data_IF_025920587354
#
_entry.id   IF_025920587354
#
_cell.length_a   1.000
_cell.length_b   1.000
_cell.length_c   1.000
_cell.angle_alpha   90.00
_cell.angle_beta   90.00
_cell.angle_gamma   90.00
#
_symmetry.space_group_name_H-M   'P 1'
#
loop_
_entity.id
_entity.type
_entity.pdbx_description
1 polymer ?
#
# COMPACT_ATOMS: atom_id res chain seq x y z
N UNK A 1 1.69 12.04 11.20
CA UNK A 1 2.06 12.83 12.05
C UNK A 1 3.42 13.88 11.50
N UNK A 2 3.59 15.39 12.15
CA UNK A 2 4.39 16.01 11.44
C UNK A 2 6.20 14.68 10.87
N UNK A 3 6.90 15.33 10.01
CA UNK A 3 7.89 14.77 9.71
C UNK A 3 7.82 13.49 9.06
N UNK A 4 6.44 12.85 8.31
CA UNK A 4 6.18 11.75 7.81
C UNK A 4 5.86 12.44 6.64
N UNK A 5 6.40 11.36 5.59
CA UNK A 5 6.33 11.32 4.24
C UNK A 5 5.31 9.62 4.03
N UNK A 6 4.37 9.84 3.11
CA UNK A 6 3.68 8.36 2.83
C UNK A 6 3.14 8.56 1.00
N UNK A 7 3.73 7.32 0.58
CA UNK A 7 4.47 6.86 -0.47
C UNK A 7 3.12 6.02 -1.49
N UNK A 8 2.23 5.97 -1.92
CA UNK A 8 1.80 5.27 -2.59
C UNK A 8 2.24 4.64 -4.13
N UNK A 9 1.73 3.32 -4.34
CA UNK A 9 2.20 2.79 -6.09
C UNK A 9 1.40 3.76 -6.79
N UNK A 10 -0.04 3.93 -6.87
CA UNK A 10 -0.71 4.61 -7.67
C UNK A 10 -1.21 5.77 -7.48
N UNK A 11 -1.81 6.75 -8.26
CA UNK A 11 -2.41 8.35 -8.16
C UNK A 11 -3.83 8.01 -7.49
N UNK A 12 -4.34 6.92 -7.87
CA UNK A 12 -5.97 7.21 -7.22
C UNK A 12 -5.62 6.69 -5.80
N UNK A 13 -4.85 5.78 -5.22
CA UNK A 13 -4.74 5.57 -3.64
C UNK A 13 -4.46 6.47 -3.25
N UNK A 14 -3.48 7.58 -3.89
CA UNK A 14 -2.45 8.74 -3.03
C UNK A 14 -3.73 9.62 -2.99
N UNK A 15 -4.47 10.28 -4.38
CA UNK A 15 -5.91 10.57 -4.16
C UNK A 15 -7.46 10.42 -3.38
N UNK A 16 -7.36 8.87 -3.49
CA UNK A 16 -8.38 8.73 -2.35
C UNK A 16 -8.30 9.16 -0.83
N UNK A 17 -6.78 8.59 -0.08
CA UNK A 17 -6.00 8.71 0.92
C UNK A 17 -5.87 10.34 1.68
N UNK A 18 -5.90 11.07 0.41
CA UNK A 18 -5.92 12.57 0.93
C UNK A 18 -7.16 13.21 0.31
N UNK A 19 -7.85 13.02 0.26
CA UNK A 19 -9.60 12.92 0.43
C UNK A 19 -10.04 12.73 1.44
N UNK A 20 -9.86 11.46 1.74
CA UNK A 20 -10.27 10.90 3.31
C UNK A 20 -9.41 11.82 4.10
N UNK A 21 -8.08 11.73 3.93
CA UNK A 21 -7.32 12.46 5.38
C UNK A 21 -7.64 13.99 5.55
N UNK A 22 -8.17 14.77 4.14
CA UNK A 22 -8.36 15.92 4.53
C UNK A 22 -10.16 16.36 4.78
N UNK A 23 -10.96 15.21 5.32
CA UNK A 23 -12.44 14.86 5.60
C UNK A 23 -12.67 14.81 7.18
N UNK A 24 -11.26 14.15 7.79
CA UNK A 24 -10.54 14.15 8.64
C UNK A 24 -9.93 15.40 9.88
N UNK A 25 -9.39 15.67 8.93
CA UNK A 25 -8.29 16.48 9.08
C UNK A 25 -8.87 17.90 8.45
N UNK A 26 -9.42 18.79 8.57
CA UNK A 26 -9.80 20.02 7.79
C UNK A 26 -9.00 21.52 7.63
N UNK A 27 -8.18 21.21 8.93
CA UNK A 27 -7.23 22.55 9.11
C UNK A 27 -5.55 22.37 8.59
N UNK A 28 -5.46 20.87 7.96
CA UNK A 28 -4.41 20.82 7.31
C UNK A 28 -4.28 21.39 6.13
N UNK A 29 -3.08 22.03 5.89
CA UNK A 29 -2.74 22.81 4.69
C UNK A 29 -2.41 21.98 3.49
N UNK A 30 -3.21 22.39 2.26
CA UNK A 30 -2.94 22.24 0.75
C UNK A 30 -1.68 21.98 0.52
N UNK A 31 -0.92 22.93 0.59
CA UNK A 31 0.51 22.53 0.28
C UNK A 31 1.14 21.43 0.92
N UNK A 32 1.42 21.22 2.09
CA UNK A 32 1.77 20.70 2.83
C UNK A 32 0.57 19.11 2.46
N UNK A 33 -0.30 19.03 2.32
CA UNK A 33 -0.96 17.50 1.89
C UNK A 33 0.05 16.82 0.43
N UNK A 34 0.08 17.75 -0.55
CA UNK A 34 0.84 17.19 -1.60
C UNK A 34 2.22 17.05 -1.37
N UNK A 35 2.65 17.93 -0.41
CA UNK A 35 4.53 16.93 -0.43
C UNK A 35 4.29 15.73 1.03
N UNK A 36 3.36 15.53 1.51
CA UNK A 36 3.10 14.34 2.43
C UNK A 36 2.60 13.23 1.50
N UNK A 37 1.83 13.48 1.04
CA UNK A 37 1.18 12.38 0.57
C UNK A 37 1.20 11.77 -0.93
N UNK A 38 2.07 11.09 -1.52
CA UNK A 38 2.52 11.30 -3.05
C UNK A 38 2.77 9.67 -3.53
N UNK A 39 2.38 9.76 -4.80
CA UNK A 39 2.72 8.35 -5.69
C UNK A 39 4.62 8.23 -5.23
N UNK A 40 4.77 7.05 -5.28
CA UNK A 40 6.17 6.84 -5.32
C UNK A 40 7.35 7.30 -6.32
N UNK A 41 6.88 6.78 -7.60
CA UNK A 41 7.07 7.23 -8.80
C UNK A 41 7.36 8.96 -8.84
N UNK A 42 6.60 9.79 -8.38
CA UNK A 42 6.23 11.43 -8.28
C UNK A 42 7.86 11.56 -7.30
N UNK A 43 7.56 10.72 -6.52
CA UNK A 43 8.60 10.91 -5.01
C UNK A 43 10.28 10.64 -5.95
N UNK A 44 10.46 9.50 -6.26
CA UNK A 44 11.47 9.55 -6.95
C UNK A 44 12.08 10.75 -7.77
N UNK A 45 11.20 11.00 -9.11
CA UNK A 45 11.31 11.84 -10.08
C UNK A 45 11.79 12.94 -9.80
N UNK A 46 10.78 13.50 -8.95
CA UNK A 46 10.54 15.03 -8.69
C UNK A 46 11.76 15.65 -7.18
N UNK A 47 12.13 14.58 -6.29
CA UNK A 47 13.02 14.04 -5.33
C UNK A 47 14.18 15.93 -5.19
N UNK A 48 14.84 16.11 -6.15
CA UNK A 48 16.11 17.06 -6.40
C UNK A 48 15.01 18.42 -5.55
N UNK A 49 13.56 18.76 -6.10
CA UNK A 49 12.94 19.53 -5.79
C UNK A 49 12.09 19.57 -3.69
N UNK A 50 12.62 18.55 -3.57
CA UNK A 50 12.61 18.63 -1.89
C UNK A 50 13.80 18.56 -0.89
N UNK A 51 14.73 17.86 -1.78
CA UNK A 51 16.49 18.02 -1.02
C UNK A 51 16.30 19.60 -1.42
N UNK A 52 15.98 20.43 -2.19
CA UNK A 52 16.65 21.58 -2.01
C UNK A 52 15.32 22.47 -1.41
N UNK A 53 14.43 22.23 -1.33
CA UNK A 53 13.24 22.75 -0.10
C UNK A 53 13.81 22.29 1.25
N UNK A 54 14.70 21.47 1.47
CA UNK A 54 15.11 21.18 2.85
C UNK A 54 14.03 20.67 3.82
N UNK A 55 13.24 20.16 3.33
CA UNK A 55 12.58 18.96 4.02
C UNK A 55 13.17 17.89 4.27
N UNK A 56 13.11 17.63 5.55
CA UNK A 56 13.87 16.48 6.48
C UNK A 56 12.45 15.43 6.37
N UNK A 57 12.38 14.19 5.95
CA UNK A 57 11.22 13.20 6.87
C UNK A 57 11.84 12.27 8.11
N UNK A 58 11.03 12.27 9.06
CA UNK A 58 11.72 11.47 10.05
C UNK A 58 11.23 10.09 9.35
N UNK A 59 9.89 9.82 9.16
CA UNK A 59 9.61 8.42 9.00
C UNK A 59 8.92 8.29 7.20
N UNK A 60 8.98 7.45 6.47
CA UNK A 60 8.23 7.26 5.40
C UNK A 60 7.30 5.56 5.86
N UNK A 61 6.31 5.79 5.22
CA UNK A 61 5.44 5.31 5.16
C UNK A 61 5.30 4.74 3.70
N UNK A 62 5.05 3.17 3.08
CA UNK A 62 5.01 2.88 1.56
C UNK A 62 4.07 1.84 2.02
N UNK A 63 2.58 2.58 1.55
CA UNK A 63 0.94 1.78 1.41
C UNK A 63 1.78 0.82 0.00
N UNK A 64 0.87 -0.64 -0.06
CA UNK A 64 1.16 -1.55 -0.43
C UNK A 64 2.43 -2.02 -1.37
N UNK A 65 3.04 -1.99 0.14
CA UNK A 65 4.37 -2.24 -0.58
C UNK A 65 5.04 -3.08 -1.53
N UNK A 66 4.43 -4.26 -0.95
CA UNK A 66 4.56 -5.69 -1.71
C UNK A 66 4.10 -5.95 -3.43
N UNK A 67 3.57 -4.73 -4.00
CA UNK A 67 3.35 -4.57 -5.02
C UNK A 67 4.38 -3.59 -5.85
N UNK A 68 5.25 -3.72 -5.35
CA UNK A 68 6.32 -2.83 -5.93
C UNK A 68 8.01 -3.47 -6.18
N UNK A 69 8.65 -2.95 -6.58
CA UNK A 69 9.60 -3.79 -7.03
C UNK A 69 10.83 -2.83 -5.74
N UNK A 70 11.91 -4.21 -5.04
CA UNK A 70 12.11 -3.96 -4.02
C UNK A 70 13.13 -2.62 -4.18
N UNK A 71 14.10 -2.51 -5.11
CA UNK A 71 14.91 -1.39 -5.48
C UNK A 71 14.32 0.34 -5.41
N UNK A 72 12.87 0.15 -6.18
CA UNK A 72 12.44 0.90 -5.80
C UNK A 72 11.74 1.87 -4.28
N UNK A 73 11.76 0.96 -3.54
CA UNK A 73 11.24 1.08 -2.31
C UNK A 73 12.49 1.31 -1.59
N UNK A 74 13.99 0.90 -2.09
CA UNK A 74 15.16 1.08 -0.77
C UNK A 74 15.82 2.37 -1.21
N UNK A 75 15.29 2.31 -2.85
CA UNK A 75 15.61 4.12 -3.49
C UNK A 75 14.79 5.53 -2.70
N UNK A 76 13.91 4.93 -2.41
CA UNK A 76 12.73 6.10 -1.60
C UNK A 76 13.25 6.35 -0.57
N UNK A 77 13.27 4.76 0.35
CA UNK A 77 13.88 4.68 1.38
C UNK A 77 15.27 5.83 1.41
N UNK A 78 16.42 5.25 0.55
CA UNK A 78 17.45 6.07 0.74
C UNK A 78 17.12 7.53 0.97
N UNK A 79 16.58 8.20 -0.34
CA UNK A 79 16.15 9.39 -0.82
C UNK A 79 15.69 10.60 -0.06
N UNK A 80 14.36 9.63 0.94
CA UNK A 80 13.93 10.45 2.24
C UNK A 80 15.02 10.95 2.93
N UNK A 81 15.89 9.82 3.65
CA UNK A 81 17.05 10.57 4.63
C UNK A 81 15.29 9.81 5.92
N UNK A 82 14.64 9.56 5.64
CA UNK A 82 14.08 8.96 6.79
C UNK A 82 15.09 8.05 7.75
N UNK A 83 14.60 7.98 9.34
CA UNK A 83 15.26 7.58 10.25
C UNK A 83 14.24 6.06 10.35
N UNK A 84 12.85 6.14 9.70
CA UNK A 84 12.31 4.78 10.33
C UNK A 84 11.52 4.47 9.03
N UNK A 85 11.38 3.09 8.24
CA UNK A 85 10.87 3.11 7.00
C UNK A 85 9.79 1.91 7.77
N UNK A 86 8.40 2.60 7.02
CA UNK A 86 7.12 1.46 7.78
C UNK A 86 6.70 0.74 6.18
N UNK A 87 6.26 -0.43 5.94
CA UNK A 87 6.17 -1.01 4.83
C UNK A 87 4.48 -1.79 4.95
N UNK A 88 3.36 -1.43 4.15
CA UNK A 88 2.60 -1.78 5.05
C UNK A 88 2.37 -2.68 3.59
N UNK A 89 1.72 -3.92 3.71
CA UNK A 89 1.15 -4.76 2.91
C UNK A 89 0.82 -5.83 3.03
N UNK A 90 0.04 -6.89 2.15
CA UNK A 90 -0.44 -8.22 2.22
C UNK A 90 -0.02 -9.19 1.46
N UNK A 91 0.29 -9.82 2.24
CA UNK A 91 1.59 -11.22 1.47
C UNK A 91 0.44 -12.22 0.51
N UNK A 92 -0.79 -11.78 0.72
CA UNK A 92 -1.88 -12.78 -0.03
C UNK A 92 -2.42 -12.45 -0.80
N UNK A 93 -1.66 -11.05 -1.09
CA UNK A 93 -2.40 -10.44 -2.20
C UNK A 93 -1.48 -10.80 -3.40
N UNK A 94 -1.70 -9.57 -4.97
CA UNK A 94 -0.89 -10.11 -5.93
C UNK A 94 0.71 -9.14 -5.78
N UNK A 95 1.30 -9.71 -5.64
CA UNK A 95 2.97 -9.15 -5.38
C UNK A 95 3.35 -8.03 -6.56
N UNK A 96 4.68 -7.55 -6.87
CA UNK A 96 5.21 -7.27 -8.03
C UNK A 96 5.00 -7.93 -9.08
N UNK A 97 4.63 -7.65 -9.89
CA UNK A 97 4.89 -8.86 -11.56
C UNK A 97 5.58 -7.57 -12.39
N UNK A 98 6.83 -8.43 -12.87
CA UNK A 98 7.71 -7.90 -13.75
C UNK A 98 6.75 -8.19 -15.34
N UNK A 99 6.93 -6.97 -15.59
CA UNK A 99 5.96 -6.69 -17.12
C UNK A 99 6.52 -6.78 -18.50
N UNK A 100 8.10 -7.12 -17.82
CA UNK A 100 8.94 -6.92 -19.39
C UNK A 100 9.88 -8.59 -19.47
N UNK A 101 9.03 -8.90 -20.00
CA UNK A 101 9.94 -11.00 -20.52
C UNK A 101 11.03 -11.25 -20.42
N UNK A 102 11.50 -9.77 -20.96
CA UNK A 102 12.58 -10.30 -21.49
C UNK A 102 14.18 -10.00 -20.69
N UNK A 103 13.51 -9.80 -19.79
CA UNK A 103 14.52 -8.96 -18.55
C UNK A 103 14.08 -9.83 -17.15
N UNK A 104 15.37 -10.49 -16.78
CA UNK A 104 15.29 -11.24 -15.59
C UNK A 104 15.76 -10.40 -15.11
N UNK A 105 14.75 -10.32 -13.45
CA UNK A 105 14.87 -8.88 -12.75
C UNK A 105 14.75 -9.91 -10.99
N UNK A 106 16.01 -9.24 -11.21
CA UNK A 106 16.90 -10.05 -9.48
C UNK A 106 16.20 -8.98 -8.09
N UNK A 107 15.95 -9.74 -7.10
CA UNK A 107 15.94 -9.05 -5.68
C UNK A 107 14.55 -7.47 -5.76
N UNK A 108 13.38 -8.36 -6.24
CA UNK A 108 12.26 -7.56 -6.41
C UNK A 108 11.41 -7.62 -5.48
N UNK A 109 11.80 -8.48 -4.71
CA UNK A 109 10.81 -8.76 -3.40
C UNK A 109 11.11 -7.98 -2.35
N UNK A 110 10.51 -7.67 -2.10
CA UNK A 110 10.77 -6.75 -0.57
C UNK A 110 10.67 -7.47 0.81
N UNK A 111 9.79 -8.51 0.80
CA UNK A 111 10.04 -9.66 1.91
C UNK A 111 10.87 -10.24 2.63
N UNK A 112 11.66 -10.35 1.12
CA UNK A 112 13.31 -10.99 1.20
C UNK A 112 13.96 -10.30 2.26
N UNK A 113 13.82 -8.84 2.24
CA UNK A 113 14.75 -8.49 2.72
C UNK A 113 13.93 -7.13 4.08
N UNK A 114 12.83 -6.91 3.70
CA UNK A 114 12.15 -6.46 4.63
C UNK A 114 11.44 -7.39 5.99
N UNK A 115 11.60 -7.34 7.16
CA UNK A 115 11.38 -8.00 8.77
C UNK A 115 9.67 -7.88 8.67
N UNK A 116 8.83 -8.69 8.67
CA UNK A 116 7.60 -8.40 9.12
C UNK A 116 7.37 -8.03 10.89
N UNK A 117 7.61 -6.89 11.36
CA UNK A 117 7.26 -6.40 12.69
C UNK A 117 6.15 -6.52 13.64
N UNK A 118 4.99 -6.80 12.93
CA UNK A 118 3.78 -6.71 12.81
C UNK A 118 2.82 -7.27 11.58
N UNK A 119 1.59 -8.19 12.22
CA UNK A 119 0.74 -8.85 11.63
C UNK A 119 -0.74 -8.26 12.33
N UNK A 120 -1.93 -7.75 11.11
CA UNK A 120 -2.83 -7.18 11.56
C UNK A 120 -4.17 -8.37 11.07
N UNK A 121 -4.66 -9.13 11.81
CA UNK A 121 -5.75 -10.33 11.62
C UNK A 121 -7.03 -9.71 11.58
N UNK A 122 -7.85 -8.89 11.52
CA UNK A 122 -9.17 -7.79 11.82
C UNK A 122 -8.77 -6.74 10.52
N UNK A 123 -10.21 -7.62 9.68
CA UNK A 123 -10.44 -6.55 8.88
C UNK A 123 -11.55 -6.26 9.22
N UNK A 124 -11.92 -4.75 8.33
CA UNK A 124 -12.88 -3.68 9.04
C UNK A 124 -14.00 -3.56 7.79
N UNK A 125 -13.52 -4.53 6.50
CA UNK A 125 -14.64 -4.05 5.55
C UNK A 125 -15.16 -5.37 5.40
N UNK A 126 -14.06 -6.83 4.91
CA UNK A 126 -14.72 -7.87 4.81
C UNK A 126 -15.71 -8.70 5.80
N UNK A 127 -17.08 -8.89 4.90
CA UNK A 127 -18.09 -9.86 5.63
C UNK A 127 -17.95 -11.26 6.22
N UNK A 128 -18.18 -11.83 7.24
CA UNK A 128 -18.33 -12.87 7.70
C UNK A 128 -18.17 -13.98 6.97
N UNK A 129 -18.78 -13.92 5.70
CA UNK A 129 -18.69 -14.61 5.01
C UNK A 129 -17.36 -15.14 3.70
N UNK A 130 -17.01 -13.64 3.40
CA UNK A 130 -15.83 -13.30 2.93
C UNK A 130 -14.54 -13.56 4.15
N UNK A 131 -14.37 -13.58 4.99
CA UNK A 131 -13.67 -13.58 6.06
C UNK A 131 -13.48 -15.06 6.14
N UNK A 132 -14.31 -15.94 6.53
CA UNK A 132 -14.51 -16.98 6.48
C UNK A 132 -13.64 -17.72 5.72
N UNK A 133 -14.22 -17.50 4.24
CA UNK A 133 -13.16 -18.06 2.89
C UNK A 133 -12.05 -17.81 3.25
N UNK A 134 -11.45 -16.37 3.53
CA UNK A 134 -10.42 -15.92 3.42
C UNK A 134 -9.15 -16.46 4.41
N UNK A 135 -10.28 -16.71 6.14
CA UNK A 135 -9.01 -17.02 6.96
C UNK A 135 -7.94 -18.21 6.88
N UNK A 136 -8.39 -19.05 6.30
CA UNK A 136 -7.82 -20.48 5.80
C UNK A 136 -6.39 -19.93 5.14
N UNK A 137 -6.14 -18.64 4.44
CA UNK A 137 -4.82 -18.57 3.57
C UNK A 137 -4.58 -17.71 4.65
N UNK A 138 -4.41 -17.01 5.74
CA UNK A 138 -3.92 -16.54 7.07
C UNK A 138 -3.23 -17.54 8.17
N UNK A 139 -1.94 -17.53 8.52
CA UNK A 139 -1.77 -18.25 9.90
C UNK A 139 -2.64 -18.42 10.91
N UNK A 140 -2.74 -17.01 11.73
CA UNK A 140 -2.94 -16.68 12.93
C UNK A 140 -4.44 -16.26 12.35
N UNK A 141 -4.99 -16.68 11.28
CA UNK A 141 -6.77 -16.66 10.87
C UNK A 141 -7.10 -15.00 11.13
N UNK A 142 -8.06 -15.12 10.11
CA UNK A 142 -8.68 -13.64 9.80
C UNK A 142 -9.79 -13.39 10.25
N UNK A 143 -10.12 -12.15 10.84
CA UNK A 143 -11.49 -11.79 11.72
C UNK A 143 -11.84 -10.44 11.21
N UNK A 144 -13.40 -10.36 11.45
CA UNK A 144 -13.67 -9.25 11.00
C UNK A 144 -15.01 -8.41 12.13
N UNK A 145 -15.04 -7.46 11.88
CA UNK A 145 -16.15 -6.24 12.57
C UNK A 145 -17.33 -6.33 11.84
N UNK A 146 -17.63 -6.64 11.06
CA UNK A 146 -18.43 -6.52 9.53
C UNK A 146 -19.34 -7.42 10.03
N UNK A 147 -21.01 -7.50 10.15
CA UNK A 147 -21.89 -8.48 10.87
C UNK A 147 -22.35 -9.22 9.67
N UNK A 148 -22.09 -8.57 7.94
CA UNK A 148 -22.85 -9.08 7.26
C UNK A 148 -22.38 -10.89 6.80
N UNK A 149 -23.69 -11.38 6.72
CA UNK A 149 -23.68 -13.41 6.04
C UNK A 149 -24.54 -13.33 5.11
N UNK A 150 -23.69 -14.14 4.50
CA UNK A 150 -24.49 -14.93 3.21
C UNK A 150 -24.81 -14.58 1.88
N UNK A 151 -24.05 -13.20 1.73
CA UNK A 151 -23.58 -12.36 0.67
C UNK A 151 -23.12 -13.03 -0.10
N UNK A 152 -22.35 -14.47 -0.28
CA UNK A 152 -21.80 -15.33 -1.13
C UNK A 152 -22.26 -15.85 -2.16
N UNK A 153 -22.60 -15.98 -2.87
CA UNK A 153 -23.51 -17.14 -3.81
C UNK A 153 -22.64 -17.55 -5.60
N UNK A 154 -22.55 -19.02 -5.73
CA UNK A 154 -22.04 -19.04 -6.86
C UNK A 154 -22.87 -19.70 -7.99
N UNK A 155 -22.68 -18.64 -8.89
CA UNK A 155 -23.16 -18.88 -10.15
C UNK A 155 -22.45 -19.75 -11.25
N UNK A 156 -23.04 -21.01 -11.99
CA UNK A 156 -22.41 -21.64 -13.03
C UNK A 156 -23.19 -20.78 -14.23
N UNK A 157 -21.88 -20.60 -15.25
CA UNK A 157 -22.38 -19.74 -16.29
C UNK A 157 -21.50 -20.25 -17.68
N UNK A 158 -22.22 -21.10 -18.54
CA UNK A 158 -21.97 -21.72 -19.71
C UNK A 158 -21.09 -20.80 -20.75
N UNK A 159 -21.69 -20.11 -20.69
CA UNK A 159 -21.09 -18.61 -21.99
C UNK A 159 -21.48 -17.36 -21.60
N UNK A 160 -21.23 -16.35 -22.22
CA UNK A 160 -21.17 -15.03 -22.52
C UNK A 160 -22.75 -14.48 -22.65
N UNK A 161 -23.52 -15.40 -23.28
CA UNK A 161 -24.96 -15.42 -23.76
C UNK A 161 -25.57 -15.40 -22.29
N UNK A 162 -25.33 -16.30 -20.99
CA UNK A 162 -26.18 -16.64 -20.03
C UNK A 162 -25.59 -15.10 -18.85
N UNK A 163 -24.53 -14.17 -19.10
CA UNK A 163 -24.09 -13.47 -18.32
C UNK A 163 -25.21 -12.60 -18.01
#
# INVERSE_FOLDING_TARGET
>A
KPGDLILFPTRDSAIDFRNRFKDTHPNYCKTNINDTFRTLHSFLINSSQHIEKGNQYDRLIIDEALMMHAGEILFAATLSGAKEVLLIGDTNQIPYINRTSELEVKYYKISEIATTVKVLSTSYRCTKSTTAVLSKFYPQGMKTTNDIVGELDIQNIEGLENL
#
